data_IF_370037650379
#
_entry.id   IF_370037650379
#
_cell.length_a   1.000
_cell.length_b   1.000
_cell.length_c   1.000
_cell.angle_alpha   90.00
_cell.angle_beta   90.00
_cell.angle_gamma   90.00
#
_symmetry.space_group_name_H-M   'P 1'
#
loop_
_entity.id
_entity.type
_entity.pdbx_description
1 polymer ?
#
# COMPACT_ATOMS: atom_id res chain seq x y z
N UNK A 1 1.04 49.68 -9.84
CA UNK A 1 2.07 49.00 -9.78
C UNK A 1 2.37 48.36 -8.49
N UNK A 2 1.32 48.03 -7.38
CA UNK A 2 1.17 46.92 -6.30
C UNK A 2 0.64 45.99 -6.19
N UNK A 3 -0.86 45.58 -7.14
CA UNK A 3 -1.34 44.14 -6.83
C UNK A 3 -0.99 43.31 -8.15
N UNK A 4 0.20 44.12 -9.19
CA UNK A 4 0.63 42.99 -10.10
C UNK A 4 1.91 42.10 -9.46
N UNK A 5 2.42 42.84 -7.84
CA UNK A 5 3.69 41.56 -7.57
C UNK A 5 2.78 40.94 -6.53
N UNK A 6 1.42 41.29 -6.22
CA UNK A 6 1.01 40.03 -5.04
C UNK A 6 0.55 39.13 -6.08
N UNK A 7 0.28 38.95 -7.65
CA UNK A 7 -0.43 37.96 -8.36
C UNK A 7 0.98 37.26 -8.84
N UNK A 8 1.87 37.99 -9.19
CA UNK A 8 3.69 36.42 -8.86
C UNK A 8 3.87 35.92 -8.18
N UNK A 9 3.39 36.15 -6.70
CA UNK A 9 3.81 35.37 -5.70
C UNK A 9 2.89 34.31 -4.92
N UNK A 10 1.80 34.68 -5.72
CA UNK A 10 0.46 33.29 -5.16
C UNK A 10 0.80 32.55 -6.64
N UNK A 11 1.57 32.61 -7.62
CA UNK A 11 1.66 31.64 -8.33
C UNK A 11 3.13 30.72 -8.40
N UNK A 12 3.74 30.93 -7.40
CA UNK A 12 5.43 30.78 -6.66
C UNK A 12 4.75 29.37 -5.42
N UNK A 13 3.83 29.25 -5.39
CA UNK A 13 3.44 28.58 -4.25
C UNK A 13 2.78 26.95 -4.56
N UNK A 14 2.65 26.88 -5.28
CA UNK A 14 1.80 25.80 -6.56
C UNK A 14 2.53 24.36 -6.49
N UNK A 15 3.39 24.42 -6.56
CA UNK A 15 4.06 22.91 -7.22
C UNK A 15 5.05 22.15 -6.24
N UNK A 16 5.21 21.92 -5.09
CA UNK A 16 5.63 20.89 -4.19
C UNK A 16 4.76 20.46 -3.40
N UNK A 17 3.71 19.12 -4.39
CA UNK A 17 3.28 18.00 -3.64
C UNK A 17 4.34 16.81 -3.86
N UNK A 18 5.47 17.15 -3.34
CA UNK A 18 6.07 16.14 -2.91
C UNK A 18 4.89 14.72 -2.27
N UNK A 19 5.01 13.65 -3.19
CA UNK A 19 4.56 12.15 -2.36
C UNK A 19 4.79 12.74 -1.51
N UNK A 20 4.72 12.28 -0.11
CA UNK A 20 5.68 12.26 1.27
C UNK A 20 5.35 10.41 1.33
N UNK A 21 6.38 10.16 0.62
CA UNK A 21 6.83 8.38 1.32
C UNK A 21 7.89 8.59 2.10
N UNK A 22 6.82 8.35 3.53
CA UNK A 22 7.53 8.21 4.71
C UNK A 22 8.34 7.17 4.68
N UNK A 23 9.43 6.83 4.00
CA UNK A 23 10.62 5.98 3.94
C UNK A 23 10.85 5.92 5.52
N UNK A 24 10.83 4.74 6.29
CA UNK A 24 10.72 4.60 7.19
C UNK A 24 12.58 4.17 7.30
N UNK A 25 13.58 4.25 7.79
CA UNK A 25 15.38 3.60 7.28
C UNK A 25 15.27 3.17 8.44
N UNK A 26 14.65 1.83 8.22
CA UNK A 26 14.84 0.14 8.74
C UNK A 26 15.79 -0.80 7.94
N UNK A 27 17.16 -1.38 8.55
CA UNK A 27 17.66 -2.47 8.05
C UNK A 27 16.73 -3.52 7.04
N UNK A 28 17.23 -4.41 6.18
CA UNK A 28 16.81 -5.19 5.32
C UNK A 28 15.72 -6.08 6.50
N UNK A 29 14.90 -6.37 5.67
CA UNK A 29 13.61 -7.49 6.38
C UNK A 29 14.10 -8.77 6.91
N UNK A 30 13.89 -9.28 7.44
CA UNK A 30 13.85 -10.65 7.68
C UNK A 30 13.65 -11.91 6.63
N UNK A 31 14.38 -13.13 5.75
CA UNK A 31 13.89 -13.82 5.43
C UNK A 31 12.43 -13.80 5.28
N UNK A 32 11.63 -13.62 3.87
CA UNK A 32 10.48 -13.85 3.55
C UNK A 32 9.93 -15.48 4.13
N UNK A 33 8.66 -15.57 4.92
CA UNK A 33 8.20 -16.89 5.52
C UNK A 33 7.55 -17.78 4.17
N UNK A 34 7.79 -18.74 4.00
CA UNK A 34 7.31 -19.28 2.86
C UNK A 34 6.40 -20.07 3.74
N UNK A 35 4.68 -19.83 3.36
CA UNK A 35 3.85 -20.47 3.43
C UNK A 35 3.87 -21.70 3.04
N UNK A 36 3.80 -22.77 3.76
CA UNK A 36 3.83 -24.20 2.91
C UNK A 36 2.69 -24.54 2.50
N UNK A 37 1.31 -24.07 3.10
CA UNK A 37 0.47 -24.72 2.57
C UNK A 37 -0.86 -22.85 2.81
N UNK A 38 -0.80 -22.71 1.39
CA UNK A 38 -1.72 -21.66 0.70
C UNK A 38 -3.31 -22.29 1.31
N UNK A 39 -4.08 -21.78 2.25
CA UNK A 39 -5.44 -22.05 2.27
C UNK A 39 -6.10 -21.94 0.97
N UNK A 40 -7.57 -23.05 1.15
CA UNK A 40 -8.30 -22.98 0.02
C UNK A 40 -8.68 -21.75 -0.37
N UNK A 41 -8.76 -20.92 -2.05
CA UNK A 41 -9.67 -19.63 -1.80
C UNK A 41 -11.36 -19.96 -1.73
N UNK A 42 -11.44 -18.62 -0.84
CA UNK A 42 -13.20 -18.63 -0.84
C UNK A 42 -13.96 -18.20 -1.65
N UNK A 43 -13.64 -18.15 -2.89
CA UNK A 43 -14.08 -18.41 -3.83
C UNK A 43 -14.00 -17.90 -5.53
N UNK A 44 -14.52 -17.57 -6.52
CA UNK A 44 -13.60 -17.06 -7.53
C UNK A 44 -13.83 -15.06 -7.32
N UNK A 45 -13.21 -15.00 -8.30
CA UNK A 45 -13.06 -13.40 -7.88
C UNK A 45 -12.02 -12.73 -6.72
N UNK A 46 -11.18 -14.22 -5.93
CA UNK A 46 -10.26 -13.94 -4.79
C UNK A 46 -9.09 -14.18 -5.48
N UNK A 47 -8.07 -12.55 -4.91
CA UNK A 47 -6.16 -13.09 -5.38
C UNK A 47 -6.07 -13.48 -3.95
N UNK A 48 -5.02 -14.63 -3.75
CA UNK A 48 -4.19 -14.69 -2.92
C UNK A 48 -2.80 -13.22 -3.10
N UNK A 49 -3.31 -12.99 -1.80
CA UNK A 49 -1.38 -12.25 -1.65
C UNK A 49 -0.58 -13.07 -0.48
N UNK A 50 0.53 -13.17 -0.88
CA UNK A 50 1.28 -14.01 -0.23
C UNK A 50 1.72 -12.83 1.22
N UNK A 51 2.16 -13.49 2.01
CA UNK A 51 2.85 -12.84 3.47
C UNK A 51 3.71 -11.78 3.28
N UNK A 52 3.97 -10.84 3.88
CA UNK A 52 5.35 -9.88 3.60
C UNK A 52 5.36 -9.29 5.20
N UNK A 53 6.81 -9.06 4.86
CA UNK A 53 7.29 -8.25 6.22
C UNK A 53 6.73 -6.65 5.94
N UNK A 54 6.46 -6.04 6.62
CA UNK A 54 5.93 -4.31 6.57
C UNK A 54 6.60 -3.90 7.80
N UNK A 55 6.51 -2.29 7.95
CA UNK A 55 7.37 -1.85 8.67
C UNK A 55 6.66 -0.98 10.48
N UNK A 56 6.83 -1.00 11.50
CA UNK A 56 5.70 -1.07 12.95
C UNK A 56 6.97 -0.47 13.82
N UNK A 57 6.72 1.35 13.16
CA UNK A 57 7.97 1.82 14.24
C UNK A 57 9.07 1.60 13.67
N UNK A 58 9.85 0.95 14.57
CA UNK A 58 11.42 0.42 14.20
C UNK A 58 11.87 -0.87 13.80
N UNK A 59 10.43 -1.45 13.96
CA UNK A 59 10.57 -3.21 13.73
C UNK A 59 9.37 -3.40 12.43
N UNK A 60 9.80 -4.49 12.02
CA UNK A 60 9.28 -5.35 10.90
C UNK A 60 7.95 -6.22 11.60
N UNK A 61 6.99 -6.11 11.13
CA UNK A 61 5.90 -7.17 11.67
C UNK A 61 5.60 -8.03 10.65
N UNK A 62 5.59 -9.33 10.67
CA UNK A 62 5.16 -10.29 9.67
C UNK A 62 3.18 -9.96 9.22
N UNK A 63 2.96 -9.92 8.09
CA UNK A 63 1.29 -9.78 8.15
C UNK A 63 1.18 -11.08 7.10
N UNK A 64 0.22 -12.09 7.45
CA UNK A 64 -0.23 -13.21 6.88
C UNK A 64 -0.69 -13.20 5.93
N UNK A 65 -0.60 -14.24 4.75
CA UNK A 65 -0.82 -14.50 3.59
C UNK A 65 -2.14 -14.67 3.59
N UNK A 66 -2.97 -14.01 2.68
CA UNK A 66 -4.75 -13.66 2.93
C UNK A 66 -5.42 -13.55 1.34
N UNK A 67 -6.08 -14.01 1.23
CA UNK A 67 -6.94 -14.51 0.21
C UNK A 67 -8.48 -12.82 0.46
N UNK A 68 -8.22 -11.89 -0.99
CA UNK A 68 -9.22 -11.00 -0.99
C UNK A 68 -9.28 -9.93 -2.67
N UNK A 69 -10.56 -10.08 -2.93
CA UNK A 69 -10.57 -9.06 -3.93
C UNK A 69 -9.78 -8.10 -4.14
N UNK A 70 -9.41 -7.72 -5.66
CA UNK A 70 -8.66 -6.94 -6.24
C UNK A 70 -9.43 -5.43 -6.12
N UNK A 71 -8.89 -4.37 -5.53
CA UNK A 71 -9.48 -3.00 -5.33
C UNK A 71 -10.39 -3.05 -6.41
N UNK A 72 -10.19 -3.03 -7.66
CA UNK A 72 -11.12 -3.22 -8.67
C UNK A 72 -11.12 -4.32 -9.61
N UNK A 73 -11.90 -4.50 -10.92
CA UNK A 73 -11.72 -5.17 -11.89
C UNK A 73 -10.61 -5.11 -12.78
N UNK A 74 -9.58 -5.96 -12.81
CA UNK A 74 -8.31 -6.10 -13.87
C UNK A 74 -7.23 -5.21 -12.68
N UNK A 75 -7.66 -5.05 -11.13
CA UNK A 75 -6.01 -4.26 -10.05
C UNK A 75 -5.39 -5.66 -10.25
N UNK A 76 -4.02 -5.82 -10.48
CA UNK A 76 -3.25 -7.14 -9.48
C UNK A 76 -3.00 -5.92 -8.58
N UNK A 77 -1.99 -7.16 -7.65
CA UNK A 77 -0.86 -6.94 -6.63
C UNK A 77 0.16 -6.42 -6.84
N UNK A 78 0.69 -5.43 -6.41
CA UNK A 78 2.05 -5.53 -6.42
C UNK A 78 2.78 -5.64 -5.04
N UNK A 79 4.03 -6.61 -4.82
CA UNK A 79 4.11 -6.95 -3.52
C UNK A 79 4.90 -5.91 -2.90
N UNK A 80 5.22 -5.37 -1.73
CA UNK A 80 5.84 -4.72 -1.08
C UNK A 80 7.08 -4.83 -1.20
N UNK A 81 8.15 -3.81 -1.44
CA UNK A 81 9.32 -3.98 -1.47
C UNK A 81 10.34 -3.13 -0.57
N UNK A 82 11.77 -3.23 -0.25
CA UNK A 82 12.60 -2.98 0.33
C UNK A 82 14.00 -2.66 -0.40
N UNK A 83 14.22 -1.46 -0.54
CA UNK A 83 14.90 -1.13 -1.69
C UNK A 83 15.66 0.11 -1.08
N UNK A 84 17.13 0.39 -1.37
CA UNK A 84 18.67 1.19 -0.73
C UNK A 84 17.78 1.68 0.77
N UNK A 85 17.32 0.83 1.70
CA UNK A 85 17.21 1.13 3.18
C UNK A 85 15.35 1.70 3.21
N UNK A 86 14.68 1.80 2.38
CA UNK A 86 13.42 2.41 2.35
C UNK A 86 12.56 1.40 1.98
N UNK A 87 11.60 1.38 2.80
CA UNK A 87 10.31 0.37 2.68
C UNK A 87 9.20 0.71 1.58
N UNK A 88 8.60 0.31 0.68
CA UNK A 88 7.69 0.57 -0.18
C UNK A 88 6.37 -0.46 0.02
N UNK A 89 5.59 0.39 0.39
CA UNK A 89 4.12 -0.82 0.56
C UNK A 89 3.64 -1.25 -0.68
N UNK A 90 2.97 -2.17 -0.61
CA UNK A 90 2.47 -2.62 -1.46
C UNK A 90 1.22 -2.40 -2.26
N UNK A 91 0.67 -2.09 -3.21
CA UNK A 91 -0.07 -1.64 -4.10
C UNK A 91 -1.04 -2.20 -4.99
N UNK A 92 -2.19 -2.16 -5.14
CA UNK A 92 -3.35 -2.32 -6.31
C UNK A 92 -2.99 -1.53 -7.58
N UNK A 93 -2.41 -2.31 -8.69
CA UNK A 93 -2.39 -1.18 -10.00
C UNK A 93 -3.03 -2.10 -11.26
N UNK A 94 -3.23 -1.01 -11.92
CA UNK A 94 -4.62 -1.76 -13.18
C UNK A 94 -4.84 -0.43 -13.88
N UNK A 95 -5.92 -0.04 -14.84
CA UNK A 95 -5.72 0.69 -15.53
C UNK A 95 -6.79 2.17 -15.06
N UNK A 96 -7.13 1.37 -14.09
CA UNK A 96 -7.73 2.82 -13.24
C UNK A 96 -6.60 3.41 -12.40
N UNK A 97 -5.63 3.03 -12.53
CA UNK A 97 -4.44 3.82 -11.44
C UNK A 97 -4.42 2.83 -10.19
N UNK A 98 -3.40 3.76 -9.42
CA UNK A 98 -2.66 2.81 -7.96
C UNK A 98 -3.73 3.03 -7.24
N UNK A 99 -3.97 1.88 -6.16
CA UNK A 99 -4.66 1.87 -4.50
C UNK A 99 -3.45 1.34 -3.61
N UNK A 100 -3.37 2.20 -3.04
CA UNK A 100 -2.22 1.72 -2.07
C UNK A 100 -3.20 1.00 -0.77
N UNK A 101 -2.49 -0.22 -0.19
CA UNK A 101 -2.91 -0.56 1.11
C UNK A 101 -2.38 -0.11 2.08
N UNK A 102 -3.02 -0.10 2.82
CA UNK A 102 -2.36 0.39 4.39
C UNK A 102 -2.73 -0.15 5.11
N UNK A 103 -1.51 -0.95 5.82
CA UNK A 103 -1.51 -1.86 7.19
C UNK A 103 -2.25 -1.08 8.46
N UNK A 104 -2.97 0.10 8.69
CA UNK A 104 -3.52 0.55 9.46
C UNK A 104 -4.96 -0.27 9.19
N UNK A 105 -5.19 -1.33 8.80
CA UNK A 105 -6.50 -1.96 8.91
C UNK A 105 -5.94 -3.56 9.81
N UNK A 106 -4.97 -3.87 9.92
CA UNK A 106 -4.72 -5.01 10.62
C UNK A 106 -4.74 -5.36 12.46
N UNK A 107 -4.71 -3.58 12.43
CA UNK A 107 -4.77 -3.67 14.46
C UNK A 107 -6.56 -4.25 14.44
N UNK A 108 -7.28 -4.61 13.89
CA UNK A 108 -8.31 -5.61 14.28
C UNK A 108 -8.74 -6.63 13.65
N UNK A 109 -7.82 -7.65 14.60
CA UNK A 109 -8.29 -9.03 14.14
C UNK A 109 -9.68 -9.70 13.82
N UNK A 110 -10.33 -8.76 13.15
CA UNK A 110 -12.03 -9.18 12.93
C UNK A 110 -12.81 -8.39 11.43
N UNK A 111 -12.14 -7.63 11.24
CA UNK A 111 -12.74 -7.03 9.84
C UNK A 111 -11.88 -7.25 8.47
N UNK A 112 -13.45 -7.52 8.08
CA UNK A 112 -13.41 -7.76 6.57
C UNK A 112 -12.21 -7.66 5.88
N UNK A 113 -10.78 -8.32 5.71
CA UNK A 113 -9.93 -7.99 4.83
C UNK A 113 -9.91 -7.99 3.02
N UNK A 114 -11.54 -7.78 3.02
CA UNK A 114 -11.96 -7.54 1.52
C UNK A 114 -12.50 -6.52 1.25
N UNK A 115 -11.38 -5.49 0.03
CA UNK A 115 -11.57 -4.61 -0.48
C UNK A 115 -13.60 -4.82 -1.20
N UNK A 116 -14.52 -4.87 -0.63
CA UNK A 116 -16.06 -4.48 -0.38
C UNK A 116 -16.28 -3.29 -0.40
N UNK A 117 -15.02 -2.16 -0.44
CA UNK A 117 -16.14 -0.89 -0.80
C UNK A 117 -17.08 -1.15 -1.88
N UNK A 118 -17.77 -0.84 -1.64
CA UNK A 118 -19.37 -0.36 -2.60
C UNK A 118 -19.17 0.29 -3.49
N UNK A 119 -18.71 -0.35 -5.14
CA UNK A 119 -18.96 -0.17 -6.50
C UNK A 119 -20.46 0.23 -6.56
N UNK A 120 -21.36 1.05 -6.39
CA UNK A 120 -22.25 1.77 -6.84
C UNK A 120 -21.89 2.94 -7.70
#
# INVERSE_FOLDING_TARGET
MKAKLIAVMLLAAGAVCAQISVGIRIGPPPPVRVVRVQPRSPGPDYTWIAGYWYPVGNRYKWHEGYYTRPAYRGARWIEPRHEGGTYYNGYWKGDRGEVRHDHKWDKERGHNRDYNHNHE
#
